data_IF_042932876295
#
_entry.id   IF_042932876295
#
_cell.length_a   1.000
_cell.length_b   1.000
_cell.length_c   1.000
_cell.angle_alpha   90.00
_cell.angle_beta   90.00
_cell.angle_gamma   90.00
#
_symmetry.space_group_name_H-M   'P 1'
#
loop_
_entity.id
_entity.type
_entity.pdbx_description
1 polymer ?
#
# COMPACT_ATOMS: atom_id res chain seq x y z
N UNK A 1 -12.70 -0.92 15.34
CA UNK A 1 -11.67 -2.23 14.92
C UNK A 1 -10.65 -2.02 13.30
N UNK A 2 -11.38 -1.45 12.29
CA UNK A 2 -10.87 -1.01 10.95
C UNK A 2 -9.91 -0.31 11.66
N UNK A 3 -9.97 0.87 12.32
CA UNK A 3 -9.70 2.42 12.55
C UNK A 3 -8.66 1.75 12.99
N UNK A 4 -8.26 1.02 14.09
CA UNK A 4 -6.95 0.33 14.91
C UNK A 4 -5.94 -0.40 14.11
N UNK A 5 -6.37 -1.29 12.93
CA UNK A 5 -4.84 -1.79 12.25
C UNK A 5 -4.77 -0.02 11.40
N UNK A 6 -5.65 0.46 11.05
CA UNK A 6 -5.07 1.38 10.45
C UNK A 6 -4.18 2.36 11.18
N UNK A 7 -4.57 2.43 12.62
CA UNK A 7 -3.50 3.61 13.10
C UNK A 7 -1.88 2.46 13.23
N UNK A 8 -2.00 1.22 13.36
CA UNK A 8 -1.25 0.19 14.08
C UNK A 8 -0.14 0.75 12.34
N UNK A 9 -1.25 0.77 11.55
CA UNK A 9 0.17 0.53 10.12
C UNK A 9 0.79 2.44 9.83
N UNK A 10 -0.53 3.23 10.66
CA UNK A 10 0.47 4.47 10.49
C UNK A 10 1.51 4.97 11.66
N UNK A 11 1.05 4.15 12.79
CA UNK A 11 2.49 4.03 14.00
C UNK A 11 3.35 3.22 13.36
N UNK A 12 3.34 2.74 12.76
CA UNK A 12 4.90 1.37 12.19
C UNK A 12 5.39 2.54 11.52
N UNK A 13 4.43 2.40 9.98
CA UNK A 13 5.07 3.93 9.56
C UNK A 13 6.19 4.92 9.34
N UNK A 14 5.27 5.54 10.51
CA UNK A 14 5.78 6.98 11.36
C UNK A 14 7.41 6.23 11.79
N UNK A 15 7.62 4.92 12.71
CA UNK A 15 9.20 4.63 12.50
C UNK A 15 9.92 4.66 11.59
N UNK A 16 9.53 3.88 10.67
CA UNK A 16 10.34 3.10 9.31
C UNK A 16 10.89 4.25 8.21
N UNK A 17 9.90 5.51 8.00
CA UNK A 17 9.59 6.74 7.18
C UNK A 17 10.36 8.06 7.86
N UNK A 18 10.93 8.57 6.81
CA UNK A 18 11.32 10.02 7.18
C UNK A 18 11.54 11.10 6.04
N UNK A 19 12.47 12.20 6.43
CA UNK A 19 11.98 12.95 5.51
C UNK A 19 13.12 12.64 4.48
N UNK A 20 12.75 13.32 2.55
CA UNK A 20 13.86 12.02 2.12
C UNK A 20 13.58 10.96 1.71
N UNK A 21 12.69 10.47 2.15
CA UNK A 21 12.68 8.59 1.84
C UNK A 21 11.73 8.84 0.48
N UNK A 22 12.20 7.71 -0.23
CA UNK A 22 10.91 7.67 -1.74
C UNK A 22 9.87 6.51 -0.95
N UNK A 23 8.32 6.57 -1.17
CA UNK A 23 7.75 5.43 -0.95
C UNK A 23 6.55 5.44 -2.11
N UNK A 24 5.97 3.91 -1.74
CA UNK A 24 4.80 3.96 -2.58
C UNK A 24 3.18 3.52 -2.16
N UNK A 25 2.50 4.32 -2.38
CA UNK A 25 1.07 3.75 -1.96
C UNK A 25 0.73 3.23 -3.37
N UNK A 26 0.70 1.71 -3.24
CA UNK A 26 0.33 0.89 -4.61
C UNK A 26 -1.33 0.73 -4.46
N UNK A 27 -1.92 1.45 -3.83
CA UNK A 27 -3.64 1.53 -3.51
C UNK A 27 -3.97 2.56 -2.85
N UNK A 28 -3.87 4.00 -3.72
CA UNK A 28 -4.44 4.95 -3.35
C UNK A 28 -5.51 5.56 -2.97
N UNK A 29 -6.55 4.54 -3.35
CA UNK A 29 -8.10 5.07 -3.16
C UNK A 29 -8.24 6.23 -2.62
N UNK A 30 -8.76 6.94 -1.31
CA UNK A 30 -9.37 7.82 -1.34
C UNK A 30 -8.13 9.18 -1.06
N UNK A 31 -6.86 8.58 -0.97
CA UNK A 31 -5.28 9.56 -0.73
C UNK A 31 -4.94 9.27 0.84
N UNK A 32 -5.48 9.01 1.16
CA UNK A 32 -5.75 8.61 2.76
C UNK A 32 -4.31 8.41 3.42
N UNK A 33 -3.89 7.32 2.80
CA UNK A 33 -2.08 6.76 3.18
C UNK A 33 -1.41 7.36 2.45
N UNK A 34 -1.50 7.96 1.35
CA UNK A 34 -0.90 8.57 0.54
C UNK A 34 -0.32 10.31 1.28
N UNK A 35 -1.49 10.94 1.62
CA UNK A 35 -1.47 12.11 2.53
C UNK A 35 -0.51 11.40 3.49
N UNK A 36 -0.84 11.03 4.29
CA UNK A 36 0.08 9.78 5.66
C UNK A 36 1.57 9.87 5.19
N UNK A 37 1.93 9.28 3.97
CA UNK A 37 3.31 9.08 3.73
C UNK A 37 3.88 10.36 3.14
N UNK A 38 3.07 11.46 2.57
CA UNK A 38 3.72 12.40 1.94
C UNK A 38 3.94 13.57 3.01
N UNK A 39 3.31 13.47 4.35
CA UNK A 39 3.38 14.02 5.65
C UNK A 39 4.69 13.49 6.10
N UNK A 40 5.13 12.11 6.15
CA UNK A 40 6.64 11.85 6.71
C UNK A 40 7.86 12.01 6.05
N UNK A 41 7.62 11.70 4.67
CA UNK A 41 8.78 11.85 3.33
C UNK A 41 9.27 13.14 3.63
N UNK A 42 8.29 14.26 3.50
CA UNK A 42 8.73 15.49 3.85
C UNK A 42 8.81 16.36 2.58
N UNK A 43 9.20 17.49 2.49
CA UNK A 43 9.32 18.08 1.18
C UNK A 43 10.16 17.62 0.23
N UNK A 44 11.58 17.17 0.88
CA UNK A 44 12.90 16.66 0.17
C UNK A 44 12.46 15.38 -0.24
N UNK A 45 11.39 14.58 -0.16
CA UNK A 45 10.99 13.13 -0.21
C UNK A 45 9.94 12.69 -1.55
N UNK A 46 9.43 11.65 -1.56
CA UNK A 46 9.09 11.49 -2.84
C UNK A 46 7.67 10.24 -2.55
N UNK A 47 6.82 10.51 -2.73
CA UNK A 47 5.30 9.64 -3.02
C UNK A 47 5.14 9.42 -4.42
N UNK A 48 5.23 8.04 -4.51
CA UNK A 48 4.21 7.70 -5.74
C UNK A 48 2.70 6.93 -5.32
N UNK A 49 1.90 7.05 -5.84
CA UNK A 49 0.73 6.55 -5.66
C UNK A 49 -0.28 6.09 -6.98
N UNK A 50 -0.57 4.70 -6.98
CA UNK A 50 -0.90 4.18 -7.65
C UNK A 50 -2.66 3.60 -7.87
N UNK A 51 -3.64 3.83 -8.54
CA UNK A 51 -4.78 2.80 -8.27
C UNK A 51 -5.65 2.84 -9.85
N UNK A 52 -6.14 1.90 -9.81
CA UNK A 52 -6.94 1.40 -11.47
C UNK A 52 -7.62 2.53 -11.39
N UNK A 53 -8.76 2.84 -10.51
CA UNK A 53 -9.93 3.87 -10.58
C UNK A 53 -9.48 4.97 -10.98
N UNK A 54 -9.68 5.94 -12.24
CA UNK A 54 -10.00 7.47 -12.35
C UNK A 54 -10.43 7.60 -11.17
N UNK A 55 -11.40 7.69 -10.63
CA UNK A 55 -11.86 8.59 -9.01
C UNK A 55 -10.84 8.41 -8.09
N UNK A 56 -10.39 7.24 -7.75
CA UNK A 56 -9.28 7.22 -6.41
C UNK A 56 -7.90 8.06 -7.12
N UNK A 57 -7.45 8.08 -7.97
CA UNK A 57 -6.48 9.28 -9.06
C UNK A 57 -7.17 10.75 -8.76
N UNK A 58 -8.19 11.09 -9.22
CA UNK A 58 -8.70 12.30 -8.94
C UNK A 58 -8.79 12.81 -7.39
N UNK A 59 -9.53 11.73 -6.50
CA UNK A 59 -9.59 11.69 -4.65
C UNK A 59 -8.20 11.85 -4.04
N UNK A 60 -7.55 11.52 -4.66
CA UNK A 60 -5.76 11.49 -3.88
C UNK A 60 -5.23 12.98 -4.15
N UNK A 61 -5.50 13.34 -5.85
CA UNK A 61 -4.29 14.46 -6.27
C UNK A 61 -5.12 15.68 -5.37
N UNK A 62 -6.67 15.71 -5.06
CA UNK A 62 -7.55 16.68 -4.53
C UNK A 62 -6.88 16.74 -3.47
N UNK A 63 -7.11 15.63 -2.76
CA UNK A 63 -6.69 15.89 -1.24
C UNK A 63 -4.76 16.05 -0.98
N UNK A 64 -4.32 15.38 -1.50
CA UNK A 64 -2.53 16.34 -1.61
C UNK A 64 -2.65 17.60 -1.88
N UNK A 65 -3.42 18.38 -2.65
CA UNK A 65 -3.17 19.65 -3.78
C UNK A 65 -3.72 20.80 -2.11
N UNK A 66 -4.91 20.25 -1.80
CA UNK A 66 -5.92 21.07 -0.65
C UNK A 66 -5.31 20.98 0.77
N UNK A 67 -3.86 19.64 0.92
CA UNK A 67 -2.94 19.70 2.00
C UNK A 67 -1.66 20.12 1.59
N UNK A 68 -1.63 20.99 0.40
CA UNK A 68 -0.18 21.38 0.09
C UNK A 68 0.69 20.41 0.26
N UNK A 69 0.47 19.18 -0.27
CA UNK A 69 1.64 18.30 -0.41
C UNK A 69 1.52 17.41 -1.70
N UNK A 70 0.85 18.14 -2.81
CA UNK A 70 1.32 18.21 -4.16
C UNK A 70 2.55 18.13 -4.77
N UNK A 71 3.25 18.61 -5.15
CA UNK A 71 4.66 18.64 -4.91
C UNK A 71 5.66 17.33 -5.25
N UNK A 72 5.27 16.67 -4.07
CA UNK A 72 5.80 15.37 -4.01
C UNK A 72 5.38 13.87 -4.62
N UNK A 73 3.70 14.27 -5.02
CA UNK A 73 3.35 13.25 -5.24
C UNK A 73 3.45 12.99 -6.91
N UNK A 74 3.64 11.79 -7.57
CA UNK A 74 3.75 11.08 -8.60
C UNK A 74 2.46 10.23 -8.39
N UNK A 75 1.42 10.46 -9.30
CA UNK A 75 0.38 9.75 -9.43
C UNK A 75 -0.20 9.41 -10.75
N UNK A 76 -0.42 7.87 -10.81
CA UNK A 76 0.19 6.88 -11.93
C UNK A 76 -1.66 6.08 -12.07
N UNK A 77 -2.25 6.12 -13.18
CA UNK A 77 -3.61 5.27 -13.06
C UNK A 77 -2.76 3.99 -13.58
N UNK A 78 -3.29 3.01 -12.95
CA UNK A 78 -3.09 1.85 -13.80
C UNK A 78 -3.09 0.40 -12.62
N UNK A 79 -2.78 -0.44 -12.63
CA UNK A 79 -2.82 -1.61 -11.92
C UNK A 79 -1.26 -2.08 -11.66
N UNK A 80 -1.80 -2.04 -10.02
CA UNK A 80 -0.28 -2.16 -8.89
C UNK A 80 0.51 -3.16 -9.71
N UNK A 81 0.17 -4.43 -10.05
CA UNK A 81 0.79 -5.72 -10.52
C UNK A 81 2.02 -5.35 -11.38
N UNK A 82 1.86 -3.98 -12.14
CA UNK A 82 2.36 -3.19 -12.82
C UNK A 82 3.92 -2.24 -12.70
N UNK A 83 4.09 -2.18 -11.19
CA UNK A 83 4.96 -0.90 -10.87
C UNK A 83 5.83 -0.54 -12.01
N UNK A 84 6.90 -1.47 -12.38
CA UNK A 84 8.22 -1.15 -13.36
C UNK A 84 7.38 -0.16 -14.85
N UNK A 85 6.15 -0.23 -14.89
CA UNK A 85 5.83 0.65 -15.75
C UNK A 85 5.35 2.42 -15.49
N UNK A 86 5.49 2.28 -14.28
CA UNK A 86 5.25 3.75 -13.23
C UNK A 86 6.23 4.38 -12.34
N UNK A 87 7.08 3.53 -11.77
CA UNK A 87 8.23 4.02 -10.99
C UNK A 87 9.36 4.08 -12.15
N UNK A 88 10.19 5.39 -11.98
CA UNK A 88 11.71 5.57 -12.94
C UNK A 88 12.34 4.30 -12.29
N UNK A 89 13.42 3.61 -13.17
CA UNK A 89 14.51 2.46 -12.35
C UNK A 89 15.26 3.34 -11.67
N UNK A 90 15.31 4.23 -11.07
CA UNK A 90 16.01 4.25 -9.87
C UNK A 90 15.60 4.42 -9.02
N UNK A 91 14.40 4.06 -8.70
CA UNK A 91 13.37 3.88 -7.51
C UNK A 91 13.51 2.29 -6.91
N UNK A 92 14.12 1.66 -8.04
CA UNK A 92 13.97 0.26 -7.87
C UNK A 92 15.09 -0.14 -6.62
N UNK A 93 14.73 -0.91 -5.55
CA UNK A 93 15.56 -0.84 -4.53
C UNK A 93 16.04 -0.33 -3.97
N UNK A 94 14.72 1.40 -4.13
CA UNK A 94 15.21 2.47 -2.94
C UNK A 94 13.95 2.80 -2.41
N UNK A 95 12.84 2.16 -2.29
CA UNK A 95 11.51 2.52 -1.95
C UNK A 95 11.40 2.19 -0.36
N UNK A 96 11.49 2.84 0.93
CA UNK A 96 11.87 3.36 2.23
C UNK A 96 10.29 2.43 2.34
N UNK A 97 8.91 3.01 1.63
CA UNK A 97 8.28 1.99 2.06
C UNK A 97 7.42 1.80 0.90
N UNK A 98 6.09 0.55 1.21
CA UNK A 98 5.39 -0.04 0.25
C UNK A 98 4.19 -0.27 0.96
N UNK A 99 2.69 0.48 0.36
CA UNK A 99 1.90 0.16 0.95
C UNK A 99 0.75 -0.21 0.25
N UNK A 100 -0.23 -1.31 0.74
CA UNK A 100 -0.89 -2.05 0.08
C UNK A 100 -2.53 -2.30 1.05
N UNK A 101 -3.19 -1.21 0.64
CA UNK A 101 -4.82 -1.69 1.14
C UNK A 101 -6.16 -2.45 0.23
N UNK A 102 -5.87 -4.08 0.43
CA UNK A 102 -6.39 -4.90 -0.85
C UNK A 102 -8.00 -5.19 -0.80
N UNK A 103 -8.76 -4.46 -1.18
CA UNK A 103 -10.01 -4.69 -1.03
C UNK A 103 -10.86 -3.71 -2.17
N UNK A 104 -12.11 -2.60 -2.11
CA UNK A 104 -12.61 -2.55 -2.71
C UNK A 104 -12.62 -0.46 -2.35
N UNK A 105 -12.38 0.29 -3.53
CA UNK A 105 -12.49 1.77 -3.52
C UNK A 105 -14.11 2.26 -2.40
N UNK A 106 -13.80 2.88 -1.03
CA UNK A 106 -15.24 3.27 -0.05
C UNK A 106 -16.16 4.12 -1.18
N UNK A 107 -17.59 3.29 -1.22
CA UNK A 107 -18.69 4.61 -1.80
C UNK A 107 -18.29 4.37 -3.54
N UNK A 108 -17.81 3.81 -3.64
CA UNK A 108 -17.29 3.28 -5.42
C UNK A 108 -17.88 2.41 -6.04
N UNK A 109 -17.76 1.68 -6.87
CA UNK A 109 -18.42 0.27 -7.41
C UNK A 109 -17.52 -0.47 -6.85
N UNK A 110 -18.14 -1.72 -6.09
CA UNK A 110 -17.78 -2.67 -5.60
C UNK A 110 -17.65 -3.60 -6.18
N UNK A 111 -17.89 -3.82 -7.68
CA UNK A 111 -17.35 -4.74 -8.28
C UNK A 111 -15.61 -4.81 -9.09
N UNK A 112 -15.23 -3.25 -9.12
CA UNK A 112 -13.73 -2.93 -9.03
C UNK A 112 -13.14 -3.20 -7.61
N UNK A 113 -12.35 -4.32 -7.65
CA UNK A 113 -11.66 -4.79 -6.23
C UNK A 113 -10.39 -5.30 -6.75
N UNK A 114 -9.15 -5.30 -5.72
CA UNK A 114 -8.03 -5.95 -5.97
C UNK A 114 -8.27 -7.57 -5.96
N UNK A 115 -7.21 -8.35 -6.45
CA UNK A 115 -7.70 -9.93 -6.95
C UNK A 115 -6.42 -10.51 -6.52
N UNK A 116 -6.49 -11.79 -5.92
CA UNK A 116 -5.07 -12.51 -5.90
C UNK A 116 -3.64 -12.23 -6.59
N UNK A 117 -4.39 -12.16 -8.07
CA UNK A 117 -3.45 -12.81 -9.01
C UNK A 117 -2.03 -11.53 -8.92
N UNK A 118 -2.85 -10.56 -9.16
CA UNK A 118 -2.47 -9.43 -9.56
C UNK A 118 -1.99 -8.59 -7.99
N UNK A 119 -2.28 -9.14 -7.16
CA UNK A 119 -2.02 -8.78 -5.45
C UNK A 119 -0.48 -9.72 -5.19
N UNK A 120 -0.65 -10.85 -5.82
CA UNK A 120 0.17 -11.75 -5.69
C UNK A 120 1.67 -11.23 -6.14
N UNK A 121 1.37 -10.85 -7.41
CA UNK A 121 2.23 -10.12 -8.87
C UNK A 121 2.72 -9.08 -7.86
N UNK A 122 2.27 -7.76 -7.39
CA UNK A 122 2.74 -6.84 -6.85
C UNK A 122 3.26 -6.88 -5.79
N UNK A 123 2.94 -7.86 -4.74
CA UNK A 123 3.54 -7.93 -3.83
C UNK A 123 5.40 -8.17 -3.53
N UNK A 124 5.42 -9.22 -4.97
CA UNK A 124 6.74 -9.74 -5.07
C UNK A 124 7.59 -8.93 -5.55
N UNK A 125 7.13 -7.89 -6.75
CA UNK A 125 7.46 -6.35 -7.17
C UNK A 125 7.79 -5.36 -6.11
N UNK A 126 7.04 -4.89 -4.96
CA UNK A 126 7.06 -4.34 -4.13
C UNK A 126 8.10 -4.39 -3.10
N UNK A 127 8.65 -6.12 -2.88
CA UNK A 127 9.43 -6.52 -2.22
C UNK A 127 10.77 -6.07 -2.86
N UNK A 128 10.98 -6.15 -3.85
CA UNK A 128 12.16 -6.18 -4.73
C UNK A 128 12.46 -4.46 -4.92
N UNK A 129 11.84 -4.26 -5.01
CA UNK A 129 11.47 -2.41 -5.04
C UNK A 129 12.07 -1.91 -3.52
N UNK A 130 11.59 -2.43 -2.71
CA UNK A 130 12.11 -1.96 -1.09
C UNK A 130 13.57 -1.57 -1.08
N UNK A 131 14.49 -0.97 -0.17
CA UNK A 131 15.55 -0.55 0.02
C UNK A 131 15.89 -1.78 1.19
N UNK A 132 17.12 -2.29 1.75
CA UNK A 132 17.50 -2.52 3.09
C UNK A 132 17.25 -2.20 3.74
N UNK A 133 16.29 -2.30 5.16
CA UNK A 133 15.69 -1.62 5.89
C UNK A 133 14.67 -1.31 5.51
N UNK A 134 14.02 -1.58 4.31
CA UNK A 134 12.81 -1.16 4.13
C UNK A 134 11.18 -2.00 4.30
N UNK A 135 10.40 -1.17 4.20
CA UNK A 135 8.72 -2.16 5.16
C UNK A 135 7.76 -2.39 3.98
N UNK A 136 6.75 -3.38 4.05
CA UNK A 136 5.94 -3.58 3.41
C UNK A 136 4.65 -3.27 4.35
N UNK A 137 3.35 -3.00 4.21
CA UNK A 137 2.54 -2.71 4.75
C UNK A 137 1.11 -3.43 4.21
N UNK A 138 0.81 -4.66 4.11
CA UNK A 138 -0.71 -5.29 3.68
C UNK A 138 -1.61 -5.33 4.25
N UNK A 139 -2.35 -4.22 4.19
CA UNK A 139 -4.07 -4.41 4.82
C UNK A 139 -4.79 -5.33 3.91
N UNK A 140 -5.48 -6.27 3.98
CA UNK A 140 -6.24 -7.39 3.64
C UNK A 140 -7.74 -7.16 3.67
N UNK A 141 -8.67 -6.82 3.71
CA UNK A 141 -10.51 -6.40 3.74
C UNK A 141 -10.92 -7.93 3.51
N UNK A 142 -11.15 -8.67 4.18
CA UNK A 142 -11.88 -9.59 3.92
C UNK A 142 -13.49 -10.06 3.39
N UNK A 143 -14.17 -8.63 3.62
CA UNK A 143 -15.60 -8.40 4.20
C UNK A 143 -16.11 -8.50 2.38
N UNK A 144 -15.81 -8.85 1.60
CA UNK A 144 -16.10 -8.87 0.48
C UNK A 144 -15.94 -9.66 -0.45
N UNK A 145 -16.77 -10.03 -1.38
CA UNK A 145 -16.41 -11.28 -2.49
C UNK A 145 -14.99 -11.38 -2.85
N UNK A 146 -14.36 -12.44 -3.03
CA UNK A 146 -12.58 -12.70 -3.20
C UNK A 146 -11.48 -12.29 -2.16
N UNK A 147 -11.98 -11.14 -1.22
CA UNK A 147 -11.56 -10.88 -0.51
C UNK A 147 -10.38 -12.00 0.52
N UNK A 148 -11.09 -13.03 1.16
CA UNK A 148 -10.36 -14.26 2.34
C UNK A 148 -10.02 -15.04 1.20
N UNK A 149 -10.26 -15.20 0.00
CA UNK A 149 -9.26 -16.06 -1.38
C UNK A 149 -8.05 -14.91 -1.56
N UNK A 150 -7.72 -13.56 -1.76
CA UNK A 150 -6.91 -12.83 -1.72
C UNK A 150 -5.96 -12.52 -0.21
N UNK A 151 -6.62 -12.75 0.76
CA UNK A 151 -5.81 -13.11 2.01
C UNK A 151 -5.27 -14.06 2.26
N UNK A 152 -6.05 -14.82 1.68
CA UNK A 152 -5.19 -16.44 2.01
C UNK A 152 -3.65 -16.89 0.83
N UNK A 153 -4.22 -15.98 -0.27
CA UNK A 153 -2.75 -15.66 -1.45
C UNK A 153 -1.50 -15.11 -0.88
N UNK A 154 -2.09 -14.28 0.24
CA UNK A 154 -1.17 -13.13 0.59
C UNK A 154 -0.56 -13.58 1.34
N UNK A 155 -0.76 -14.54 2.55
CA UNK A 155 -0.08 -15.08 3.59
C UNK A 155 0.58 -16.27 3.12
N UNK A 156 0.05 -17.67 2.16
CA UNK A 156 0.56 -18.23 1.20
C UNK A 156 2.07 -17.87 0.65
N UNK A 157 1.70 -17.07 -0.01
CA UNK A 157 3.20 -15.83 -0.61
C UNK A 157 4.01 -15.48 0.92
N UNK A 158 3.53 -14.67 1.58
CA UNK A 158 4.54 -15.13 2.89
C UNK A 158 5.51 -15.83 3.32
N UNK A 159 4.22 -16.98 3.77
CA UNK A 159 4.76 -18.25 4.18
C UNK A 159 6.11 -19.24 3.13
N UNK A 160 5.79 -19.12 2.25
CA UNK A 160 6.60 -19.37 1.11
C UNK A 160 7.93 -18.82 0.88
N UNK A 161 7.73 -17.21 1.35
CA UNK A 161 9.22 -16.82 0.95
C UNK A 161 9.96 -16.51 2.30
N UNK A 162 11.31 -16.27 2.47
CA UNK A 162 12.17 -15.65 3.36
C UNK A 162 11.91 -14.37 3.97
N UNK A 163 10.67 -13.54 3.35
CA UNK A 163 10.24 -12.69 4.12
C UNK A 163 10.29 -12.47 5.37
N UNK A 164 11.14 -11.43 6.26
CA UNK A 164 10.89 -11.23 7.85
C UNK A 164 9.37 -10.23 7.58
N UNK A 165 8.03 -10.93 8.86
CA UNK A 165 6.82 -10.46 8.80
C UNK A 165 6.23 -10.63 10.10
N UNK A 166 5.10 -10.17 10.12
CA UNK A 166 4.34 -10.29 11.65
C UNK A 166 2.79 -9.78 11.14
N UNK A 167 1.91 -10.83 11.62
CA UNK A 167 0.86 -10.84 11.01
C UNK A 167 -0.20 -10.32 12.39
N UNK A 168 -1.19 -9.36 12.35
CA UNK A 168 -1.92 -8.58 13.04
C UNK A 168 -3.31 -8.67 12.72
N UNK A 169 -4.32 -9.72 13.15
CA UNK A 169 -5.36 -10.14 13.08
C UNK A 169 -6.73 -8.84 13.04
N UNK A 170 -7.70 -8.21 13.26
CA UNK A 170 -8.35 -7.22 13.36
C UNK A 170 -9.32 -7.60 14.67
N UNK A 171 -9.65 -8.92 14.95
CA UNK A 171 -10.22 -9.53 15.32
C UNK A 171 -11.32 -10.89 15.15
N UNK A 172 -11.42 -11.81 15.98
CA UNK A 172 -12.03 -13.50 15.65
C UNK A 172 -12.75 -13.68 14.66
N UNK A 173 -13.60 -12.27 14.45
CA UNK A 173 -14.13 -12.84 13.09
C UNK A 173 -13.69 -12.68 11.69
N UNK A 174 -14.23 -13.95 10.97
CA UNK A 174 -13.81 -14.44 9.28
C UNK A 174 -13.68 -13.56 8.57
N UNK A 175 -15.15 -11.80 9.15
CA UNK A 175 -14.72 -10.84 7.85
C UNK A 175 -13.68 -9.95 8.56
N UNK A 176 -13.11 -9.85 9.77
CA UNK A 176 -12.52 -8.80 10.40
C UNK A 176 -10.94 -8.87 9.38
N UNK A 177 -10.62 -7.48 9.06
CA UNK A 177 -9.23 -7.33 8.26
C UNK A 177 -7.93 -7.98 8.58
N UNK A 178 -7.08 -8.19 7.79
CA UNK A 178 -5.74 -9.19 8.40
C UNK A 178 -4.42 -7.63 7.91
N UNK A 179 -3.74 -7.26 8.65
CA UNK A 179 -2.80 -6.36 8.74
C UNK A 179 -1.42 -7.39 8.30
N UNK A 180 -1.13 -7.77 7.30
CA UNK A 180 0.35 -8.28 7.28
C UNK A 180 1.76 -7.22 7.50
N UNK A 181 2.35 -7.33 8.27
CA UNK A 181 4.16 -6.43 8.08
C UNK A 181 5.09 -6.92 7.67
N UNK A 182 5.72 -6.42 6.60
CA UNK A 182 6.83 -7.41 6.39
C UNK A 182 8.32 -6.04 5.66
N UNK A 183 9.20 -6.95 6.67
CA UNK A 183 10.56 -5.98 6.67
C UNK A 183 11.45 -6.81 5.63
N UNK A 184 12.27 -5.87 5.38
CA UNK A 184 13.69 -6.34 4.02
C UNK A 184 14.55 -5.76 4.99
N UNK A 185 15.48 -7.18 5.00
CA UNK A 185 16.92 -7.27 6.05
C UNK A 185 17.96 -6.32 5.27
#
# INVERSE_FOLDING_TARGET
MKARLVEEVHRRLAKAVGPGDSCLDATAGNGLDSLFLARLVGPSGTLHAIDLQEEAIRNTRVLLHESRMDERLLIHQGCHSRIELFLPAKEKGNLRAVVFNLGYLPKANKEVTTRKESTVSALRKGYEWLTAGGVMSVLCYRGHAGGKDEEAAVAELIRSSSWISQTFPGSDSGESPVLHWIEKP
#
